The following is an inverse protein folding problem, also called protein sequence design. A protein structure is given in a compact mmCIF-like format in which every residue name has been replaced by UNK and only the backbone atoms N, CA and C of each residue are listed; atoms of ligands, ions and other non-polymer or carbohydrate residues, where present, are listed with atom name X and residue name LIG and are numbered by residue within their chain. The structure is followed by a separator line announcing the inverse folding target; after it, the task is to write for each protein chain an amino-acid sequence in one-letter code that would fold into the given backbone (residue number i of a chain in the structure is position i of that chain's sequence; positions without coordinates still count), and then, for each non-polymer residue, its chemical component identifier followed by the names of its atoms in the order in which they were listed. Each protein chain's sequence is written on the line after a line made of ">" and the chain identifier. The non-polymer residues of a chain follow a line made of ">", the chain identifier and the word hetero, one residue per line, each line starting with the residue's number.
data_IF_713630744699
#
_entry.id   IF_713630744699
#
_cell.length_a   1.000
_cell.length_b   1.000
_cell.length_c   1.000
_cell.angle_alpha   90.00
_cell.angle_beta   90.00
_cell.angle_gamma   90.00
#
_symmetry.space_group_name_H-M   'P 1'
#
loop_
_entity.id
_entity.type
_entity.pdbx_description
1 polymer ?
#
# COMPACT_ATOMS: atom_id res chain seq x y z
N UNK A 1 -34.93 39.43 5.22
CA UNK A 1 -34.38 39.67 6.36
C UNK A 1 -32.70 40.13 5.99
N UNK A 2 -32.42 40.68 6.33
CA UNK A 2 -30.75 41.27 5.80
C UNK A 2 -30.04 40.25 7.57
N UNK A 3 -28.96 39.81 7.28
CA UNK A 3 -28.33 39.65 8.22
C UNK A 3 -27.25 40.48 7.83
N UNK A 4 -26.73 41.37 8.50
CA UNK A 4 -25.08 42.64 8.52
C UNK A 4 -24.52 41.68 9.62
N UNK A 5 -23.65 41.58 8.77
CA UNK A 5 -21.83 40.97 9.53
C UNK A 5 -21.16 41.82 9.80
N UNK A 6 -21.40 42.81 10.36
CA UNK A 6 -19.81 44.04 10.90
C UNK A 6 -18.84 42.75 11.49
N UNK A 7 -18.07 42.12 11.21
CA UNK A 7 -16.78 41.97 11.66
C UNK A 7 -16.18 43.20 12.22
N UNK A 8 -15.83 42.90 13.68
CA UNK A 8 -14.94 44.15 14.29
C UNK A 8 -13.49 44.10 13.96
N UNK A 9 -12.75 45.13 13.51
CA UNK A 9 -11.54 44.92 12.99
C UNK A 9 -10.96 45.25 14.34
N UNK A 10 -11.15 45.53 15.29
CA UNK A 10 -10.11 44.94 16.66
C UNK A 10 -9.68 43.60 17.16
N UNK A 11 -10.81 42.92 16.45
CA UNK A 11 -10.17 41.11 16.91
C UNK A 11 -9.20 40.62 15.83
N UNK A 12 -9.39 41.06 14.22
CA UNK A 12 -8.26 40.78 13.62
C UNK A 12 -6.88 40.97 14.39
N UNK A 13 -6.64 42.55 14.93
CA UNK A 13 -5.48 43.21 15.38
C UNK A 13 -5.10 42.27 16.42
N UNK A 14 -5.68 42.04 17.45
CA UNK A 14 -5.47 41.11 18.63
C UNK A 14 -4.94 39.69 18.17
N UNK A 15 -5.73 38.74 16.77
CA UNK A 15 -5.62 37.81 17.08
C UNK A 15 -3.81 37.42 16.13
N UNK A 16 -3.15 39.14 15.41
CA UNK A 16 -1.76 38.67 14.49
C UNK A 16 -1.14 39.07 15.42
N UNK A 17 -1.08 40.15 16.84
CA UNK A 17 -0.11 40.64 17.98
C UNK A 17 0.02 39.31 19.05
N UNK A 18 -1.15 38.26 19.15
CA UNK A 18 -0.95 37.15 20.20
C UNK A 18 0.34 36.14 19.34
N UNK A 19 -0.36 36.00 17.54
CA UNK A 19 0.78 35.38 17.05
C UNK A 19 1.84 36.10 16.81
N UNK A 20 2.08 37.01 17.21
CA UNK A 20 3.86 37.47 16.62
C UNK A 20 4.25 37.17 18.27
N UNK A 21 3.65 37.77 19.24
CA UNK A 21 3.96 37.27 20.70
C UNK A 21 4.61 35.54 21.18
N UNK A 22 3.74 34.93 20.63
CA UNK A 22 3.87 33.27 20.51
C UNK A 22 5.04 32.91 19.44
N UNK A 23 5.42 33.44 18.20
CA UNK A 23 6.05 32.59 17.87
C UNK A 23 7.60 33.24 17.96
N UNK A 24 8.26 35.01 18.38
CA UNK A 24 8.93 35.18 19.68
C UNK A 24 9.40 34.74 20.45
N UNK A 25 8.01 33.97 21.39
CA UNK A 25 8.93 33.38 22.44
C UNK A 25 9.24 31.95 22.19
N UNK A 26 8.93 31.35 20.95
CA UNK A 26 9.61 30.14 20.62
C UNK A 26 10.73 30.56 20.06
N UNK A 27 11.10 31.43 18.99
CA UNK A 27 12.66 31.28 19.33
C UNK A 27 13.17 31.80 19.91
N UNK A 28 13.39 32.50 21.30
CA UNK A 28 13.69 32.83 22.34
C UNK A 28 14.24 31.45 23.10
N UNK A 29 13.12 30.90 23.36
CA UNK A 29 13.04 29.27 23.91
C UNK A 29 14.25 28.30 23.23
N UNK A 30 14.57 28.76 21.74
CA UNK A 30 15.50 27.90 21.02
C UNK A 30 17.10 27.87 20.93
N UNK A 31 17.42 29.55 21.47
CA UNK A 31 18.67 30.40 21.32
C UNK A 31 19.19 29.82 22.83
N UNK A 32 18.39 29.34 24.37
CA UNK A 32 18.56 29.16 25.72
C UNK A 32 20.12 28.04 25.45
N UNK A 33 21.70 28.75 25.19
CA UNK A 33 22.85 27.62 25.21
C UNK A 33 22.27 26.55 26.78
N UNK A 34 22.26 25.72 26.88
CA UNK A 34 22.95 24.88 28.17
C UNK A 34 24.39 25.31 28.48
N UNK A 35 24.35 25.79 29.79
CA UNK A 35 25.23 26.04 30.57
C UNK A 35 26.53 25.13 30.31
N UNK A 36 27.17 25.52 29.55
CA UNK A 36 28.70 24.76 29.30
C UNK A 36 29.47 24.85 31.03
N UNK A 37 29.82 23.85 31.51
CA UNK A 37 30.79 23.72 32.51
C UNK A 37 30.46 23.82 34.26
N UNK A 38 30.20 22.63 35.18
CA UNK A 38 30.26 22.76 36.15
C UNK A 38 31.42 21.86 36.61
N UNK A 39 32.33 22.27 37.31
CA UNK A 39 33.50 22.42 38.17
C UNK A 39 33.57 20.99 38.76
N UNK A 40 34.54 20.02 38.43
CA UNK A 40 34.93 18.84 39.12
C UNK A 40 34.93 18.77 40.69
N UNK A 41 34.49 18.19 41.82
CA UNK A 41 34.86 17.94 42.77
C UNK A 41 36.06 16.81 42.75
N UNK A 42 36.98 17.29 43.43
CA UNK A 42 37.72 15.56 43.63
C UNK A 42 37.23 14.18 43.69
N UNK A 43 38.35 13.52 43.61
CA UNK A 43 37.91 11.76 43.79
C UNK A 43 37.31 11.19 44.53
N UNK A 44 36.55 10.41 45.17
CA UNK A 44 36.43 9.10 45.89
C UNK A 44 37.10 7.72 44.71
N UNK A 45 36.87 6.67 45.57
CA UNK A 45 37.78 5.58 44.87
C UNK A 45 36.46 4.53 44.41
N UNK A 46 37.44 4.00 43.30
CA UNK A 46 36.60 3.20 42.13
C UNK A 46 35.88 1.75 43.28
N UNK A 47 34.49 1.68 42.47
CA UNK A 47 34.01 0.19 42.55
C UNK A 47 34.16 -0.30 40.78
N UNK A 48 34.75 -1.49 40.55
CA UNK A 48 34.38 -2.00 39.13
C UNK A 48 33.04 -1.49 38.44
N UNK A 49 33.21 -1.16 37.38
CA UNK A 49 32.28 -0.74 36.21
C UNK A 49 31.71 -2.22 35.26
N UNK A 50 30.21 -2.23 35.51
CA UNK A 50 29.71 -3.59 34.43
C UNK A 50 29.58 -2.64 33.09
N UNK A 51 30.25 -4.03 32.38
CA UNK A 51 30.21 -3.28 30.49
C UNK A 51 29.43 -2.58 30.26
N UNK A 52 29.78 -1.53 29.21
CA UNK A 52 28.86 -0.82 28.73
C UNK A 52 28.08 -1.74 27.78
N UNK A 53 26.61 -1.31 27.27
CA UNK A 53 25.65 -2.11 26.17
C UNK A 53 26.43 -1.59 24.48
N UNK A 54 27.20 -3.06 24.16
CA UNK A 54 27.55 -2.25 22.48
C UNK A 54 26.71 -1.40 21.82
N UNK A 55 27.31 -0.62 20.60
CA UNK A 55 26.98 -0.06 19.91
C UNK A 55 25.63 -0.33 19.13
N UNK A 56 24.64 0.07 19.18
CA UNK A 56 23.76 -0.85 18.39
C UNK A 56 23.85 -0.53 16.66
N UNK A 57 24.47 -1.89 16.10
CA UNK A 57 24.57 -2.02 14.43
C UNK A 57 23.60 -1.09 13.99
N UNK A 58 24.36 -0.55 12.77
CA UNK A 58 23.32 0.08 11.38
C UNK A 58 22.39 -1.26 11.01
N UNK A 59 21.29 -1.34 10.16
CA UNK A 59 20.81 -2.64 9.99
C UNK A 59 21.55 -3.27 8.82
N UNK A 60 21.79 -4.70 9.15
CA UNK A 60 22.48 -5.21 7.94
C UNK A 60 21.82 -5.37 7.08
N UNK A 61 21.66 -5.47 5.73
CA UNK A 61 21.45 -5.68 4.65
C UNK A 61 22.23 -7.41 4.14
N UNK A 62 21.62 -8.72 4.04
CA UNK A 62 22.12 -10.11 3.99
C UNK A 62 22.66 -9.69 2.76
N UNK A 63 23.88 -10.46 2.45
CA UNK A 63 24.59 -10.80 1.80
C UNK A 63 24.07 -11.80 0.62
N UNK A 64 24.00 -12.02 -0.92
CA UNK A 64 23.50 -13.33 -1.45
C UNK A 64 24.10 -14.39 -0.91
N UNK A 65 25.33 -14.35 0.24
CA UNK A 65 25.50 -15.69 0.46
C UNK A 65 24.97 -15.88 2.21
N UNK A 66 24.76 -14.64 2.78
CA UNK A 66 23.96 -15.07 3.92
C UNK A 66 22.28 -15.20 3.58
N UNK A 67 21.79 -14.87 2.63
CA UNK A 67 20.57 -14.68 1.79
C UNK A 67 20.20 -16.74 1.37
N UNK A 68 21.41 -16.95 0.90
CA UNK A 68 21.58 -18.37 0.53
C UNK A 68 21.74 -19.59 1.82
N UNK A 69 22.59 -19.17 2.45
CA UNK A 69 22.44 -19.48 3.76
C UNK A 69 21.27 -20.01 4.66
N UNK A 70 20.73 -18.92 4.87
CA UNK A 70 18.81 -18.85 5.46
C UNK A 70 17.95 -19.38 4.74
N UNK A 71 18.38 -19.52 3.24
CA UNK A 71 17.39 -20.45 2.46
C UNK A 71 17.57 -21.59 2.76
N UNK A 72 19.16 -22.13 2.56
CA UNK A 72 19.50 -23.62 2.59
C UNK A 72 18.83 -24.22 3.95
N UNK A 73 18.87 -23.59 5.04
CA UNK A 73 18.60 -24.17 6.50
C UNK A 73 16.81 -23.62 6.58
N UNK A 74 16.27 -23.34 5.92
CA UNK A 74 14.55 -23.07 5.77
C UNK A 74 13.73 -24.62 5.91
N UNK A 75 12.85 -24.69 6.75
CA UNK A 75 12.51 -26.14 6.64
C UNK A 75 11.69 -26.51 5.44
N UNK A 76 11.99 -27.66 4.89
CA UNK A 76 11.71 -28.32 3.23
C UNK A 76 9.88 -27.60 3.10
N UNK A 77 9.22 -27.93 4.63
CA UNK A 77 7.66 -27.79 4.78
C UNK A 77 7.33 -26.26 4.32
N UNK A 78 8.27 -25.24 4.83
CA UNK A 78 8.18 -23.40 4.27
C UNK A 78 8.09 -23.62 2.48
N UNK A 79 8.50 -24.55 1.83
CA UNK A 79 8.67 -24.51 0.18
C UNK A 79 7.45 -25.25 0.03
N UNK A 80 6.83 -25.87 0.50
CA UNK A 80 5.48 -26.87 0.21
C UNK A 80 4.26 -26.06 0.57
N UNK A 81 4.40 -25.10 0.86
CA UNK A 81 2.84 -24.44 1.23
C UNK A 81 2.18 -23.89 0.04
N UNK A 82 1.96 -24.92 -0.98
CA UNK A 82 1.54 -24.39 -1.78
C UNK A 82 -0.57 -24.77 -1.37
N UNK A 83 -0.92 -23.43 -0.87
CA UNK A 83 -2.09 -23.60 -1.16
C UNK A 83 -2.80 -22.95 -2.21
N UNK A 84 -3.83 -23.94 -2.27
CA UNK A 84 -4.08 -23.92 -3.70
C UNK A 84 -5.60 -22.67 -3.23
N UNK A 85 -5.50 -21.66 -4.47
CA UNK A 85 -6.36 -21.10 -4.58
C UNK A 85 -8.12 -21.63 -5.18
N UNK A 86 -9.28 -21.86 -5.09
CA UNK A 86 -10.21 -22.08 -5.36
C UNK A 86 -10.90 -21.60 -6.30
N UNK A 87 -12.09 -21.01 -6.99
CA UNK A 87 -12.82 -20.23 -7.48
C UNK A 87 -13.43 -19.54 -6.63
N UNK A 88 -12.94 -17.60 -6.66
CA UNK A 88 -13.60 -16.99 -6.29
C UNK A 88 -14.92 -16.59 -6.82
N UNK A 89 -15.19 -14.68 -6.10
CA UNK A 89 -16.25 -14.49 -6.25
C UNK A 89 -16.40 -13.86 -7.77
N UNK A 90 -15.19 -13.39 -8.31
CA UNK A 90 -15.11 -12.94 -9.83
C UNK A 90 -15.17 -14.08 -11.00
N UNK A 91 -16.26 -13.73 -12.24
CA UNK A 91 -16.55 -14.80 -13.29
C UNK A 91 -15.68 -14.79 -14.40
N UNK A 92 -14.96 -16.05 -13.81
CA UNK A 92 -13.60 -16.23 -14.96
C UNK A 92 -13.38 -16.53 -16.14
N UNK A 93 -14.85 -16.43 -16.81
CA UNK A 93 -15.05 -16.44 -17.98
C UNK A 93 -14.66 -15.27 -18.89
N UNK A 94 -14.06 -15.86 -20.00
CA UNK A 94 -13.42 -14.68 -20.90
C UNK A 94 -12.25 -14.25 -19.91
N UNK A 95 -11.57 -14.34 -18.68
CA UNK A 95 -10.26 -13.84 -18.10
C UNK A 95 -9.31 -14.71 -18.52
N UNK A 96 -7.75 -14.17 -18.72
CA UNK A 96 -7.03 -14.64 -19.35
C UNK A 96 -6.19 -14.96 -17.30
N UNK A 97 -5.60 -15.63 -17.82
CA UNK A 97 -4.85 -16.97 -16.51
C UNK A 97 -4.39 -15.87 -15.25
N UNK A 98 -3.19 -14.62 -15.36
CA UNK A 98 -2.32 -13.86 -14.22
C UNK A 98 -4.09 -12.88 -14.06
N UNK A 99 -4.74 -13.05 -14.70
CA UNK A 99 -6.08 -12.07 -14.07
C UNK A 99 -6.95 -12.87 -13.34
N UNK A 100 -7.47 -14.34 -13.87
CA UNK A 100 -7.65 -15.09 -13.01
C UNK A 100 -7.23 -15.30 -11.41
N UNK A 101 -5.97 -15.36 -12.01
CA UNK A 101 -4.74 -15.53 -10.41
C UNK A 101 -4.89 -14.40 -9.26
N UNK A 102 -5.27 -13.49 -9.91
CA UNK A 102 -5.40 -11.92 -9.11
C UNK A 102 -6.94 -12.13 -8.50
N UNK A 103 -7.73 -12.60 -9.28
CA UNK A 103 -9.09 -12.83 -8.31
C UNK A 103 -9.51 -13.75 -7.77
N UNK A 104 -8.62 -14.93 -7.77
CA UNK A 104 -8.80 -15.58 -6.68
C UNK A 104 -7.58 -15.78 -5.44
N UNK A 105 -7.12 -15.27 -5.43
CA UNK A 105 -5.96 -14.60 -4.42
C UNK A 105 -6.69 -13.32 -3.51
N UNK A 106 -7.32 -12.61 -4.31
CA UNK A 106 -8.03 -11.29 -3.72
C UNK A 106 -9.48 -11.78 -2.98
N UNK A 107 -10.13 -13.03 -4.27
CA UNK A 107 -11.37 -13.79 -3.04
C UNK A 107 -10.95 -14.42 -1.68
N UNK A 108 -9.77 -15.18 -1.88
CA UNK A 108 -9.22 -15.95 -0.72
C UNK A 108 -9.16 -15.02 0.19
N UNK A 109 -8.11 -13.95 0.53
CA UNK A 109 -7.77 -13.36 1.35
C UNK A 109 -8.71 -11.90 1.71
N UNK A 110 -9.27 -11.35 0.98
CA UNK A 110 -10.41 -10.24 1.11
C UNK A 110 -11.75 -10.69 1.26
N UNK A 111 -11.99 -11.99 2.19
CA UNK A 111 -13.47 -12.11 2.12
C UNK A 111 -14.61 -11.32 2.26
N UNK A 112 -14.42 -9.76 2.80
CA UNK A 112 -15.42 -8.77 2.68
C UNK A 112 -15.55 -8.85 1.11
N UNK A 113 -14.70 -8.70 0.30
CA UNK A 113 -15.04 -8.95 -0.95
C UNK A 113 -16.10 -9.70 -1.46
N UNK A 114 -17.48 -9.29 -1.62
CA UNK A 114 -18.46 -10.09 -2.23
C UNK A 114 -19.01 -9.90 -3.30
N UNK A 115 -18.41 -9.37 -4.74
CA UNK A 115 -18.29 -9.01 -6.13
C UNK A 115 -16.73 -8.37 -6.52
N UNK A 116 -17.13 -9.16 -7.61
CA UNK A 116 -15.37 -8.62 -8.42
C UNK A 116 -16.37 -8.61 -9.99
N UNK A 117 -15.86 -7.69 -10.64
CA UNK A 117 -16.12 -7.47 -12.03
C UNK A 117 -15.26 -8.08 -12.78
N UNK A 118 -15.27 -8.25 -14.22
CA UNK A 118 -14.31 -8.95 -15.26
C UNK A 118 -14.43 -8.82 -16.41
N UNK A 119 -14.40 -9.63 -17.32
CA UNK A 119 -14.42 -9.76 -18.84
C UNK A 119 -15.70 -9.25 -19.10
N UNK A 120 -15.77 -7.69 -19.75
CA UNK A 120 -17.16 -6.92 -20.92
C UNK A 120 -16.80 -6.53 -21.84
N UNK A 121 -17.67 -5.86 -22.89
CA UNK A 121 -17.29 -5.24 -23.84
C UNK A 121 -17.28 -3.47 -22.54
N UNK A 122 -15.91 -3.08 -23.05
CA UNK A 122 -15.20 -1.36 -23.04
C UNK A 122 -14.73 -0.94 -24.44
N UNK A 123 -14.36 0.02 -24.06
CA UNK A 123 -14.04 1.24 -24.96
C UNK A 123 -12.33 1.26 -25.11
N UNK A 124 -11.83 0.63 -24.01
CA UNK A 124 -10.87 0.14 -23.63
C UNK A 124 -10.16 -1.58 -23.52
N UNK A 125 -9.23 -2.00 -24.49
CA UNK A 125 -9.08 -3.08 -24.36
C UNK A 125 -8.70 -4.21 -23.09
N UNK A 126 -8.68 -3.67 -21.55
CA UNK A 126 -8.52 -4.29 -20.51
C UNK A 126 -9.71 -5.81 -20.50
N UNK A 127 -11.10 -4.93 -19.82
CA UNK A 127 -11.46 -5.73 -19.68
C UNK A 127 -12.10 -6.59 -21.16
N UNK A 128 -12.38 -6.12 -22.29
CA UNK A 128 -12.35 -6.93 -23.36
C UNK A 128 -11.88 -8.06 -23.86
N UNK A 129 -10.35 -7.66 -23.33
CA UNK A 129 -9.78 -9.31 -23.54
C UNK A 129 -9.58 -10.25 -22.45
N UNK A 130 -9.98 -9.89 -21.08
CA UNK A 130 -9.75 -10.80 -19.94
C UNK A 130 -9.22 -9.97 -19.51
N UNK A 131 -8.12 -9.04 -19.32
CA UNK A 131 -6.80 -8.38 -18.90
C UNK A 131 -7.11 -7.25 -17.42
N UNK A 132 -8.44 -7.31 -17.07
CA UNK A 132 -8.43 -6.47 -15.87
C UNK A 132 -10.10 -6.98 -15.19
N UNK A 133 -9.89 -6.73 -14.10
CA UNK A 133 -10.90 -7.12 -12.84
C UNK A 133 -10.87 -5.83 -12.01
N UNK A 134 -12.53 -5.52 -11.43
CA UNK A 134 -13.01 -4.35 -10.98
C UNK A 134 -13.57 -5.26 -9.31
N UNK A 135 -12.61 -5.11 -8.75
CA UNK A 135 -12.70 -5.51 -6.85
C UNK A 135 -13.50 -4.44 -6.49
N UNK A 136 -15.20 -4.93 -6.53
CA UNK A 136 -16.25 -3.70 -5.62
C UNK A 136 -15.73 -3.71 -4.26
N UNK A 137 -15.56 -2.43 -3.75
CA UNK A 137 -14.94 -1.84 -2.32
C UNK A 137 -16.58 -1.72 -1.56
N UNK A 138 -17.24 -2.76 -0.07
CA UNK A 138 -18.55 -2.15 0.29
C UNK A 138 -18.57 -1.41 1.18
N UNK A 139 -19.12 -0.58 1.45
CA UNK A 139 -18.92 0.97 1.88
C UNK A 139 -17.94 1.91 1.35
N UNK A 140 -17.78 1.81 0.33
CA UNK A 140 -16.65 2.42 -0.47
C UNK A 140 -16.15 4.32 -0.35
N UNK A 141 -17.17 4.83 0.78
CA UNK A 141 -17.03 5.78 0.99
C UNK A 141 -16.33 5.98 2.50
N UNK A 142 -16.65 4.78 3.65
CA UNK A 142 -16.41 4.65 4.38
C UNK A 142 -14.69 5.31 4.91
N UNK A 143 -13.70 5.44 6.16
CA UNK A 143 -12.85 5.16 6.52
C UNK A 143 -12.35 3.69 6.43
N UNK A 144 -13.37 2.65 6.81
CA UNK A 144 -13.00 1.24 6.29
C UNK A 144 -13.16 0.52 5.40
N UNK A 145 -13.85 1.34 4.21
CA UNK A 145 -13.84 0.66 2.99
C UNK A 145 -12.60 1.43 2.31
N UNK A 146 -12.52 3.06 2.63
CA UNK A 146 -11.14 3.39 1.71
C UNK A 146 -9.81 2.35 2.08
N UNK A 147 -9.63 1.99 3.44
CA UNK A 147 -8.55 1.70 4.15
C UNK A 147 -8.72 -0.08 3.69
N UNK A 148 -9.97 -0.58 3.19
CA UNK A 148 -10.00 -1.66 2.96
C UNK A 148 -9.24 -1.62 1.47
N UNK A 149 -9.85 -0.93 0.03
CA UNK A 149 -9.32 -0.56 -1.02
C UNK A 149 -7.90 -0.42 -1.08
N UNK A 150 -7.36 0.63 -0.34
CA UNK A 150 -5.62 0.74 -0.17
C UNK A 150 -5.09 -0.83 0.09
N UNK A 151 -5.67 -1.45 0.96
CA UNK A 151 -4.97 -3.14 1.38
C UNK A 151 -5.33 -3.89 0.13
N UNK A 152 -6.02 -3.90 -0.79
CA UNK A 152 -6.37 -4.39 -1.82
C UNK A 152 -5.62 -3.80 -3.13
N UNK A 153 -5.25 -2.67 -3.23
CA UNK A 153 -4.27 -2.07 -4.82
C UNK A 153 -2.70 -2.07 -3.58
N UNK A 154 -2.92 -2.11 -2.51
CA UNK A 154 -1.17 -1.83 -1.96
C UNK A 154 -0.47 -3.97 -2.08
N UNK A 155 -1.85 -4.81 -2.05
CA UNK A 155 -1.39 -6.33 -2.09
C UNK A 155 -1.15 -6.46 -3.80
N UNK A 156 -1.74 -6.03 -4.30
CA UNK A 156 -1.37 -6.21 -5.45
C UNK A 156 -0.65 -5.68 -6.72
N UNK A 157 0.19 -4.35 -6.21
CA UNK A 157 1.40 -4.20 -6.58
C UNK A 157 2.32 -4.84 -5.98
N UNK A 158 2.07 -5.00 -4.76
CA UNK A 158 3.19 -5.81 -4.19
C UNK A 158 3.61 -7.35 -4.76
N UNK A 159 2.30 -7.69 -5.60
CA UNK A 159 2.69 -8.86 -6.62
C UNK A 159 2.81 -8.37 -7.58
N UNK A 160 3.06 -7.27 -8.11
CA UNK A 160 2.89 -7.11 -9.56
C UNK A 160 3.28 -7.28 -10.57
N UNK A 161 5.06 -8.26 -10.27
CA UNK A 161 5.72 -9.11 -10.67
C UNK A 161 4.92 -10.43 -10.85
N UNK A 162 4.65 -11.11 -9.89
CA UNK A 162 3.91 -12.64 -10.00
C UNK A 162 2.92 -12.40 -10.59
N UNK A 163 1.88 -11.43 -10.87
CA UNK A 163 0.40 -11.59 -11.40
C UNK A 163 0.66 -11.02 -12.47
N UNK A 164 1.63 -10.33 -13.28
CA UNK A 164 1.69 -9.61 -14.41
C UNK A 164 0.85 -7.97 -14.01
N UNK A 165 0.90 -7.57 -12.98
CA UNK A 165 0.28 -6.37 -12.90
C UNK A 165 0.71 -5.16 -13.69
N UNK A 166 0.11 -5.03 -14.60
CA UNK A 166 0.26 -3.41 -15.99
C UNK A 166 -0.10 -1.85 -14.75
N UNK A 167 -1.13 -2.27 -14.34
CA UNK A 167 -1.27 -1.32 -13.51
C UNK A 167 -2.50 -1.60 -12.26
N UNK A 168 -2.66 -0.56 -11.09
CA UNK A 168 -4.09 -0.41 -10.80
C UNK A 168 -4.53 0.99 -10.26
N UNK A 169 -5.90 0.90 -10.17
CA UNK A 169 -6.61 2.48 -10.41
C UNK A 169 -7.56 2.12 -8.96
N UNK A 170 -6.92 3.05 -8.26
CA UNK A 170 -7.74 3.51 -6.98
C UNK A 170 -8.17 5.14 -6.65
N UNK A 171 -9.21 5.41 -6.24
CA UNK A 171 -9.45 6.86 -6.33
C UNK A 171 -8.98 8.09 -7.20
N UNK A 172 -9.10 8.16 -8.31
CA UNK A 172 -8.42 8.68 -9.81
C UNK A 172 -7.18 8.75 -9.00
N UNK A 173 -6.37 7.41 -8.79
CA UNK A 173 -4.65 7.42 -9.12
C UNK A 173 -4.45 6.45 -9.42
N UNK A 174 -3.64 6.28 -10.53
CA UNK A 174 -3.11 5.31 -11.13
C UNK A 174 -1.29 4.69 -10.88
N UNK A 175 -1.74 3.79 -10.64
CA UNK A 175 -0.11 3.08 -9.89
C UNK A 175 0.36 2.16 -11.06
N UNK A 176 1.45 2.55 -11.64
CA UNK A 176 1.98 1.49 -12.51
C UNK A 176 2.60 0.44 -12.15
N UNK A 177 2.31 -0.87 -12.13
CA UNK A 177 3.14 -1.50 -11.66
C UNK A 177 4.73 -1.83 -11.40
N UNK A 178 5.30 -1.02 -12.26
CA UNK A 178 6.53 -0.60 -12.50
C UNK A 178 6.55 1.19 -12.68
N UNK A 179 7.29 2.08 -11.73
CA UNK A 179 6.93 3.17 -11.84
C UNK A 179 6.54 4.25 -10.74
N UNK A 180 6.28 5.32 -10.99
CA UNK A 180 5.84 6.34 -10.31
C UNK A 180 4.15 6.54 -10.24
N UNK A 181 3.43 6.88 -9.40
CA UNK A 181 1.74 6.62 -9.60
C UNK A 181 1.26 8.71 -10.37
N UNK A 182 0.50 8.54 -10.90
CA UNK A 182 0.09 9.83 -11.40
C UNK A 182 -1.68 9.76 -11.04
N UNK A 183 -1.98 11.61 -10.99
CA UNK A 183 -3.64 11.70 -11.16
C UNK A 183 -4.65 11.25 -12.22
N UNK A 184 -5.50 10.47 -12.61
CA UNK A 184 -6.19 10.73 -13.44
C UNK A 184 -7.34 11.76 -13.79
N UNK A 185 -7.77 12.21 -14.89
CA UNK A 185 -8.90 13.31 -15.26
C UNK A 185 -10.02 12.30 -14.08
N UNK A 186 -11.04 13.96 -13.74
CA UNK A 186 -12.32 13.54 -13.33
C UNK A 186 -13.19 13.29 -14.52
N UNK A 187 -13.97 11.94 -14.55
CA UNK A 187 -14.99 11.13 -15.04
C UNK A 187 -15.65 11.79 -14.80
N UNK A 188 -16.69 12.18 -14.11
CA UNK A 188 -17.55 12.94 -13.32
C UNK A 188 -18.77 12.04 -12.78
N UNK A 189 -18.15 10.68 -12.35
CA UNK A 189 -18.89 9.97 -11.51
C UNK A 189 -17.85 9.14 -10.59
N UNK A 190 -18.16 8.73 -9.29
CA UNK A 190 -17.57 7.73 -8.33
C UNK A 190 -16.89 6.57 -9.19
N UNK A 191 -17.86 5.87 -9.87
CA UNK A 191 -17.24 4.82 -10.78
C UNK A 191 -16.43 5.05 -11.90
N UNK A 192 -16.34 6.05 -12.70
CA UNK A 192 -15.81 6.35 -13.56
C UNK A 192 -14.46 6.53 -13.12
N UNK A 193 -13.96 7.12 -12.04
CA UNK A 193 -13.04 7.63 -10.92
C UNK A 193 -12.55 6.91 -10.04
N UNK A 194 -13.18 5.38 -10.21
CA UNK A 194 -12.54 4.03 -9.43
C UNK A 194 -12.74 4.74 -7.98
N UNK A 195 -13.66 5.00 -7.50
CA UNK A 195 -14.17 5.53 -6.14
C UNK A 195 -14.78 4.41 -5.39
N UNK A 196 -15.41 3.43 -5.97
CA UNK A 196 -16.05 2.22 -5.85
C UNK A 196 -15.55 0.53 -5.92
N UNK A 197 -14.62 0.88 -6.66
CA UNK A 197 -13.48 -0.37 -6.76
C UNK A 197 -12.49 -0.34 -6.99
N UNK A 198 -11.47 -1.16 -6.68
CA UNK A 198 -10.32 -1.57 -6.99
C UNK A 198 -9.79 -2.05 -8.61
N UNK A 199 -9.11 -0.89 -9.62
CA UNK A 199 -8.93 -1.75 -10.91
C UNK A 199 -8.19 -2.37 -10.85
N UNK A 200 -7.69 -3.57 -11.42
CA UNK A 200 -6.48 -4.42 -11.54
C UNK A 200 -6.20 -4.66 -13.23
N UNK A 201 -5.54 -4.17 -14.12
CA UNK A 201 -4.87 -4.48 -15.60
C UNK A 201 -3.81 -5.46 -15.13
N UNK A 202 -3.46 -6.83 -15.78
CA UNK A 202 -2.06 -7.42 -15.70
C UNK A 202 -2.10 -7.69 -17.18
N UNK A 203 -0.84 -8.15 -17.87
CA UNK A 203 -0.65 -8.45 -19.00
C UNK A 203 -0.92 -9.47 -19.59
N UNK A 204 -1.90 -10.49 -18.63
CA UNK A 204 -2.81 -11.87 -18.91
C UNK A 204 -2.22 -12.99 -19.10
N UNK A 205 -1.69 -13.47 -20.26
CA UNK A 205 -0.51 -15.11 -19.61
C UNK A 205 -1.10 -16.07 -21.09
N UNK A 206 -2.86 -15.36 -20.99
CA UNK A 206 -3.27 -16.40 -22.57
C UNK A 206 -4.53 -16.90 -21.36
N UNK A 207 -5.43 -17.46 -22.23
CA UNK A 207 -6.69 -18.08 -21.86
C UNK A 207 -6.39 -19.44 -21.53
N UNK A 208 -6.93 -19.93 -20.16
CA UNK A 208 -7.38 -21.07 -19.68
C UNK A 208 -7.50 -22.27 -20.68
N UNK A 209 -6.88 -23.47 -20.48
CA UNK A 209 -6.93 -24.45 -21.03
C UNK A 209 -7.93 -25.68 -20.12
N UNK A 210 -8.00 -25.04 -19.10
CA UNK A 210 -8.54 -26.09 -17.64
C UNK A 210 -7.71 -27.10 -16.66
N UNK A 211 -6.26 -26.73 -18.01
CA UNK A 211 -5.23 -27.93 -16.66
C UNK A 211 -4.38 -26.56 -16.05
N UNK A 212 -4.98 -25.44 -15.88
CA UNK A 212 -4.36 -24.48 -14.44
C UNK A 212 -4.51 -24.68 -13.32
N UNK A 213 -3.70 -25.13 -12.03
CA UNK A 213 -3.90 -25.33 -11.03
C UNK A 213 -3.43 -23.61 -10.14
N UNK A 214 -3.86 -22.97 -9.49
CA UNK A 214 -3.61 -21.50 -9.55
C UNK A 214 -3.06 -21.66 -7.68
N UNK A 215 -2.03 -20.94 -7.20
CA UNK A 215 -1.63 -21.05 -5.74
C UNK A 215 -1.01 -19.96 -5.42
N UNK A 216 -1.22 -19.75 -4.07
CA UNK A 216 -0.93 -18.51 -3.41
C UNK A 216 0.65 -17.63 -3.32
N UNK A 217 1.42 -18.59 -4.05
CA UNK A 217 2.66 -18.52 -4.48
C UNK A 217 3.32 -18.80 -6.19
N UNK A 218 2.60 -19.56 -6.86
CA UNK A 218 2.43 -20.10 -8.37
C UNK A 218 1.73 -20.26 -9.00
N UNK A 219 1.64 -20.67 -9.88
CA UNK A 219 0.91 -21.56 -10.48
C UNK A 219 1.55 -22.63 -11.56
N UNK A 220 0.62 -23.88 -11.81
CA UNK A 220 0.70 -24.55 -12.58
C UNK A 220 -0.03 -24.48 -14.76
N UNK A 221 0.14 -24.62 -15.04
CA UNK A 221 1.72 -24.14 -15.68
C UNK A 221 2.25 -23.02 -15.38
N UNK A 222 3.47 -22.85 -15.24
CA UNK A 222 3.61 -21.23 -15.48
C UNK A 222 3.24 -20.15 -16.01
N UNK A 223 2.46 -19.20 -16.64
CA UNK A 223 2.48 -18.47 -17.57
C UNK A 223 3.86 -18.64 -18.16
N UNK A 224 3.18 -17.90 -19.25
CA UNK A 224 4.25 -17.67 -20.55
C UNK A 224 4.42 -15.55 -19.86
N UNK A 225 5.75 -15.24 -20.04
CA UNK A 225 6.31 -13.91 -20.09
C UNK A 225 5.43 -13.09 -20.90
#
# INVERSE_FOLDING_TARGET
>A
MGINVFGNGRGRWLAFAASLALSAAMIYAQNAKPPCCVEPPAAAPVSPASPAPAPVSAPHTASPVEAQSLAANAPVAAQEFQFSLPSGVAPESGLQVKTIWAARAISVLFPQITTIGGFRQDPLKWHPNGLAIDVMIPDHASPEGIELGNQIAGYALANAKRWGVLHVIWRQKIYPGIGAPSWTADYGSETLNHYDHVHIATDGGGYPTGQETYFIGSMKPTPRE
#
